data_IF_945680872315
#
_entry.id   IF_945680872315
#
_cell.length_a   1.000
_cell.length_b   1.000
_cell.length_c   1.000
_cell.angle_alpha   90.00
_cell.angle_beta   90.00
_cell.angle_gamma   90.00
#
_symmetry.space_group_name_H-M   'P 1'
#
loop_
_entity.id
_entity.type
_entity.pdbx_description
1 polymer ?
#
# COMPACT_ATOMS: atom_id res chain seq x y z
N UNK A 1 1.54 -3.24 -25.57
CA UNK A 1 2.66 -3.64 -24.65
C UNK A 1 1.97 -4.15 -23.43
N UNK A 2 2.89 -5.19 -23.05
CA UNK A 2 2.23 -6.17 -21.81
C UNK A 2 3.51 -5.20 -20.93
N UNK A 3 2.82 -4.44 -19.70
CA UNK A 3 4.52 -4.85 -18.59
C UNK A 3 4.48 -5.56 -17.46
N UNK A 4 5.71 -5.42 -17.52
CA UNK A 4 6.09 -6.70 -16.25
C UNK A 4 5.79 -6.57 -14.59
N UNK A 5 5.70 -4.89 -14.93
CA UNK A 5 5.65 -4.67 -13.45
C UNK A 5 4.66 -3.08 -13.06
N UNK A 6 3.85 -3.48 -12.39
CA UNK A 6 2.84 -1.95 -11.86
C UNK A 6 3.13 -1.28 -10.63
N UNK A 7 3.13 -0.01 -10.78
CA UNK A 7 3.69 0.94 -9.23
C UNK A 7 2.49 1.43 -8.99
N UNK A 8 1.93 1.68 -7.90
CA UNK A 8 0.96 2.83 -7.82
C UNK A 8 1.35 3.13 -6.75
N UNK A 9 1.36 5.15 -7.19
CA UNK A 9 2.12 6.00 -6.24
C UNK A 9 0.67 6.79 -5.54
N UNK A 10 0.28 6.28 -3.98
CA UNK A 10 -0.98 6.61 -3.65
C UNK A 10 -0.54 8.27 -2.83
N UNK A 11 -1.27 9.59 -3.29
CA UNK A 11 -1.06 10.45 -2.73
C UNK A 11 0.82 11.29 -3.55
N UNK A 12 0.22 11.31 -5.06
CA UNK A 12 1.42 11.41 -5.78
C UNK A 12 1.56 13.05 -6.17
N UNK A 13 1.21 13.55 -5.69
CA UNK A 13 1.32 14.93 -5.42
C UNK A 13 1.41 15.44 -7.25
N UNK A 14 2.72 15.70 -7.24
CA UNK A 14 2.55 15.98 -8.85
C UNK A 14 2.98 15.31 -9.56
N UNK A 15 3.22 13.77 -9.20
CA UNK A 15 3.30 12.75 -10.01
C UNK A 15 5.13 12.80 -10.05
N UNK A 16 6.07 13.26 -9.34
CA UNK A 16 7.35 13.68 -9.91
C UNK A 16 8.03 12.10 -9.84
N UNK A 17 7.51 11.09 -8.86
CA UNK A 17 8.21 10.25 -8.53
C UNK A 17 7.61 9.26 -9.90
N UNK A 18 6.82 8.65 -10.32
CA UNK A 18 6.08 7.92 -11.36
C UNK A 18 6.65 8.36 -12.57
N UNK A 19 6.60 9.70 -12.93
CA UNK A 19 7.10 9.75 -14.24
C UNK A 19 9.05 9.81 -14.01
N UNK A 20 9.48 9.92 -12.80
CA UNK A 20 11.00 9.37 -12.61
C UNK A 20 10.80 7.46 -13.46
N UNK A 21 9.98 6.98 -12.39
CA UNK A 21 10.03 5.68 -12.85
C UNK A 21 9.71 5.24 -13.98
N UNK A 22 8.56 5.74 -14.80
CA UNK A 22 8.46 5.72 -15.83
C UNK A 22 9.68 5.69 -16.71
N UNK A 23 10.43 6.83 -16.32
CA UNK A 23 11.37 7.17 -17.43
C UNK A 23 12.36 5.75 -17.45
N UNK A 24 12.91 5.57 -16.23
CA UNK A 24 14.38 4.82 -15.82
C UNK A 24 13.72 3.54 -16.41
N UNK A 25 12.64 2.87 -16.00
CA UNK A 25 12.13 1.29 -15.86
C UNK A 25 10.71 1.01 -17.11
N UNK A 26 11.41 1.35 -18.45
CA UNK A 26 10.35 1.23 -19.53
C UNK A 26 9.65 -0.09 -19.60
N UNK A 27 9.67 -1.21 -19.05
CA UNK A 27 8.85 -1.80 -18.21
C UNK A 27 7.96 -1.83 -17.18
N UNK A 28 7.94 -0.99 -16.02
CA UNK A 28 6.48 -1.00 -15.23
C UNK A 28 6.12 0.24 -16.02
N UNK A 29 4.70 0.02 -15.50
CA UNK A 29 3.67 0.95 -15.64
C UNK A 29 3.38 1.85 -14.75
N UNK A 30 3.38 3.06 -14.25
CA UNK A 30 3.47 3.58 -13.25
C UNK A 30 1.84 4.60 -13.02
N UNK A 31 1.20 4.68 -12.09
CA UNK A 31 0.09 5.50 -11.67
C UNK A 31 0.11 6.18 -10.69
N UNK A 32 -0.10 7.23 -10.56
CA UNK A 32 -0.23 7.93 -9.98
C UNK A 32 -1.59 8.58 -9.81
N UNK A 33 -2.02 8.36 -8.08
CA UNK A 33 -2.96 8.77 -7.49
C UNK A 33 -3.35 9.88 -7.17
N UNK A 34 -4.14 10.79 -6.99
CA UNK A 34 -4.01 12.00 -5.75
C UNK A 34 -5.33 12.68 -5.79
N UNK A 35 -5.86 13.45 -4.79
CA UNK A 35 -7.33 13.92 -4.60
C UNK A 35 -7.26 14.70 -5.55
N UNK A 36 -5.88 15.68 -5.11
CA UNK A 36 -5.82 17.22 -5.73
C UNK A 36 -5.87 17.49 -7.35
N UNK A 37 -6.98 17.52 -8.05
CA UNK A 37 -6.27 17.67 -10.05
C UNK A 37 -5.40 18.54 -9.81
N UNK A 38 -5.63 19.69 -9.36
CA UNK A 38 -4.36 20.75 -10.17
C UNK A 38 -2.78 20.03 -9.62
N UNK A 39 -2.79 19.41 -8.68
CA UNK A 39 -1.40 18.70 -8.68
C UNK A 39 -1.02 17.84 -9.92
N UNK A 40 -1.88 16.92 -9.65
CA UNK A 40 -1.71 15.69 -11.08
C UNK A 40 -1.95 16.64 -12.18
N UNK A 41 -2.33 18.07 -12.75
CA UNK A 41 -2.47 18.44 -14.05
C UNK A 41 -0.99 18.47 -14.19
N UNK A 42 -0.02 18.94 -13.56
CA UNK A 42 1.46 19.34 -13.79
C UNK A 42 2.28 18.22 -14.43
N UNK A 43 2.02 16.92 -13.93
CA UNK A 43 2.28 15.58 -13.91
C UNK A 43 2.13 15.37 -15.13
N UNK A 44 0.98 15.10 -15.39
CA UNK A 44 0.39 14.29 -16.49
C UNK A 44 0.81 15.28 -18.09
N UNK A 45 1.13 16.62 -17.70
CA UNK A 45 1.44 17.77 -18.97
C UNK A 45 2.75 16.84 -19.19
N UNK A 46 3.54 17.11 -18.57
CA UNK A 46 5.28 16.79 -18.08
C UNK A 46 4.98 15.10 -19.21
N UNK A 47 4.42 14.46 -18.43
CA UNK A 47 4.36 13.16 -19.21
C UNK A 47 4.09 13.22 -20.73
N UNK A 48 2.77 13.61 -21.42
CA UNK A 48 2.47 14.20 -22.59
C UNK A 48 3.75 14.71 -23.21
N UNK A 49 4.54 15.72 -22.51
CA UNK A 49 5.46 16.40 -23.27
C UNK A 49 6.73 15.40 -23.66
N UNK A 50 6.98 14.42 -22.57
CA UNK A 50 8.45 13.57 -23.00
C UNK A 50 7.72 12.05 -23.32
N UNK A 51 6.64 12.50 -24.28
CA UNK A 51 6.15 10.83 -24.81
C UNK A 51 6.21 9.68 -23.83
N UNK A 52 5.60 9.51 -22.82
CA UNK A 52 5.68 8.54 -21.81
C UNK A 52 4.47 7.77 -22.10
N UNK A 53 4.21 6.50 -22.62
CA UNK A 53 3.77 5.57 -22.68
C UNK A 53 2.55 4.71 -21.75
N UNK A 54 3.84 4.58 -20.20
CA UNK A 54 4.07 3.68 -19.45
C UNK A 54 3.44 4.31 -18.13
N UNK A 55 2.41 5.54 -18.45
CA UNK A 55 2.12 6.43 -16.73
C UNK A 55 0.58 6.60 -16.93
N UNK A 56 0.45 6.94 -16.20
CA UNK A 56 -1.58 7.10 -16.03
C UNK A 56 -1.29 7.87 -14.76
N UNK A 57 -2.74 8.91 -14.70
CA UNK A 57 -2.85 9.95 -13.51
C UNK A 57 -4.43 9.55 -13.23
N UNK A 58 -4.82 9.46 -11.98
CA UNK A 58 -6.10 9.16 -11.45
C UNK A 58 -6.26 10.21 -10.41
N UNK A 59 -7.45 11.33 -10.56
CA UNK A 59 -8.03 12.01 -9.61
C UNK A 59 -8.72 11.32 -8.91
N UNK A 60 -8.25 10.78 -7.88
CA UNK A 60 -9.47 10.18 -6.64
C UNK A 60 -8.46 10.39 -5.12
N UNK A 61 -9.40 10.29 -4.33
CA UNK A 61 -9.03 10.31 -2.93
C UNK A 61 -9.01 8.61 -2.80
N UNK A 62 -8.52 7.95 -1.67
CA UNK A 62 -7.84 6.95 -1.40
C UNK A 62 -9.10 5.87 -0.88
N UNK A 63 -10.12 6.46 -0.12
CA UNK A 63 -11.00 5.79 0.19
C UNK A 63 -11.94 5.31 -0.72
N UNK A 64 -12.14 6.11 -1.76
CA UNK A 64 -12.68 5.84 -3.25
C UNK A 64 -12.04 5.02 -4.55
N UNK A 65 -11.15 4.05 -4.10
CA UNK A 65 -10.39 3.70 -5.54
C UNK A 65 -11.48 2.92 -5.96
N UNK A 66 -11.33 3.13 -7.63
CA UNK A 66 -11.92 2.43 -8.61
C UNK A 66 -11.42 0.33 -8.17
N UNK A 67 -12.76 -0.47 -8.40
CA UNK A 67 -12.55 -1.69 -8.49
C UNK A 67 -11.27 -2.34 -9.29
N UNK A 68 -11.52 -1.60 -10.73
CA UNK A 68 -10.68 -1.89 -11.63
C UNK A 68 -9.12 -1.83 -10.89
N UNK A 69 -8.66 -1.03 -10.00
CA UNK A 69 -7.47 -1.54 -9.75
C UNK A 69 -7.11 -2.36 -8.40
N UNK A 70 -8.03 -3.11 -7.76
CA UNK A 70 -7.97 -4.24 -7.13
C UNK A 70 -6.80 -5.44 -7.91
N UNK A 71 -5.63 -5.43 -6.49
CA UNK A 71 -4.88 -6.47 -6.99
C UNK A 71 -4.13 -6.40 -8.37
N UNK A 72 -3.63 -5.16 -8.97
CA UNK A 72 -3.00 -5.06 -9.80
C UNK A 72 -1.56 -4.53 -9.72
N UNK A 73 -1.54 -3.84 -8.24
CA UNK A 73 0.03 -3.14 -8.00
C UNK A 73 0.80 -4.30 -7.81
N UNK A 74 2.20 -4.34 -7.77
CA UNK A 74 3.31 -5.25 -7.66
C UNK A 74 3.86 -4.06 -6.53
N UNK A 75 3.89 -3.09 -6.82
CA UNK A 75 4.63 -2.10 -5.71
C UNK A 75 3.64 -0.58 -5.56
N UNK A 76 3.55 -0.65 -4.25
CA UNK A 76 2.44 0.33 -3.96
C UNK A 76 3.49 1.60 -2.75
N UNK A 77 3.29 2.63 -3.39
CA UNK A 77 4.38 3.99 -2.68
C UNK A 77 3.45 4.76 -2.13
N UNK A 78 3.71 5.46 -0.95
CA UNK A 78 2.97 6.56 -0.16
C UNK A 78 4.45 7.57 0.18
N UNK A 79 4.39 8.95 -0.15
CA UNK A 79 5.66 9.55 -0.33
C UNK A 79 5.01 10.95 0.13
N UNK A 80 5.76 11.86 1.50
CA UNK A 80 4.93 12.41 2.33
C UNK A 80 3.47 12.69 2.45
N UNK A 81 3.09 11.56 2.91
CA UNK A 81 1.40 11.73 2.65
C UNK A 81 1.17 13.26 3.92
N UNK A 82 -0.23 13.62 3.86
CA UNK A 82 -0.69 14.86 4.68
C UNK A 82 -1.97 14.68 5.33
N UNK A 83 -2.65 15.25 6.19
CA UNK A 83 -3.80 14.96 6.47
C UNK A 83 -4.82 14.18 6.84
N UNK A 84 -5.54 13.38 6.39
CA UNK A 84 -6.44 12.06 6.11
C UNK A 84 -5.49 11.22 6.23
N UNK A 85 -5.30 10.96 4.84
CA UNK A 85 -3.84 9.62 4.08
C UNK A 85 -2.93 9.71 5.95
N UNK A 86 -2.29 10.80 5.96
CA UNK A 86 -0.91 10.77 6.90
C UNK A 86 -1.56 10.26 8.06
N UNK A 87 -2.64 10.75 9.03
CA UNK A 87 -3.51 10.36 10.01
C UNK A 87 -3.79 8.79 9.84
N UNK A 88 -4.38 8.36 9.03
CA UNK A 88 -5.08 6.65 8.56
C UNK A 88 -3.57 5.98 8.66
N UNK A 89 -2.17 6.39 7.66
CA UNK A 89 -1.31 5.42 7.49
C UNK A 89 -0.72 5.31 9.51
N UNK A 90 -0.27 6.11 10.27
CA UNK A 90 0.24 6.23 11.52
C UNK A 90 -0.67 4.98 12.39
N UNK A 91 -1.90 5.68 12.36
CA UNK A 91 -2.98 5.15 13.12
C UNK A 91 -3.33 3.87 12.56
N UNK A 92 -2.93 3.10 11.49
CA UNK A 92 -3.01 2.14 10.95
C UNK A 92 -4.97 1.39 10.73
N UNK A 93 -5.05 3.01 10.31
CA UNK A 93 -6.99 2.74 10.07
C UNK A 93 -7.35 2.09 8.67
N UNK A 94 -8.63 1.19 8.58
CA UNK A 94 -9.42 0.50 7.59
C UNK A 94 -9.35 1.12 6.77
N UNK A 95 -9.74 2.53 6.87
CA UNK A 95 -10.59 3.50 5.40
C UNK A 95 -9.46 3.76 4.99
N UNK A 96 -7.99 3.79 5.11
CA UNK A 96 -6.80 4.31 4.21
C UNK A 96 -6.12 3.00 4.34
N UNK A 97 -5.82 2.27 5.41
CA UNK A 97 -5.12 0.99 4.67
C UNK A 97 -5.53 0.03 4.17
N UNK A 98 -7.42 -0.29 4.03
CA UNK A 98 -7.96 -1.52 3.36
C UNK A 98 -7.49 -0.73 1.92
N UNK A 99 -7.76 0.25 1.67
CA UNK A 99 -7.82 0.58 -0.13
C UNK A 99 -6.60 0.44 -0.94
N UNK A 100 -5.61 0.78 0.00
CA UNK A 100 -4.04 1.02 -0.44
C UNK A 100 -3.72 -0.73 -0.49
N UNK A 101 -3.87 -1.71 0.77
CA UNK A 101 -4.05 -3.07 0.41
C UNK A 101 -4.94 -3.69 -0.46
N UNK A 102 -6.05 -3.31 -1.09
CA UNK A 102 -6.75 -3.66 -2.26
C UNK A 102 -5.80 -3.47 -2.99
N UNK A 103 -5.15 -2.64 -3.55
CA UNK A 103 -4.16 -2.05 -4.94
C UNK A 103 -3.53 -3.52 -4.99
N UNK A 104 -2.58 -4.32 -4.34
CA UNK A 104 -1.27 -4.91 -3.80
C UNK A 104 -1.67 -6.16 -4.44
N UNK A 105 -1.10 -6.80 -5.69
CA UNK A 105 -0.92 -8.60 -5.90
C UNK A 105 -0.36 -8.86 -4.11
N UNK A 106 -0.68 -10.21 -4.11
CA UNK A 106 -0.07 -11.12 -3.14
C UNK A 106 1.21 -11.06 -3.35
N UNK A 107 2.16 -10.97 -2.34
CA UNK A 107 3.41 -10.72 -1.95
C UNK A 107 3.97 -8.99 -2.90
N UNK A 108 3.20 -8.73 -3.13
CA UNK A 108 3.69 -6.77 -2.98
C UNK A 108 4.21 -5.89 -2.42
N UNK A 109 5.27 -5.36 -2.28
CA UNK A 109 5.73 -4.10 -1.75
C UNK A 109 4.97 -3.11 -1.27
N UNK A 110 4.82 -2.71 0.24
CA UNK A 110 4.10 -1.61 0.32
C UNK A 110 5.30 -0.57 0.46
N UNK A 111 5.74 0.57 0.39
CA UNK A 111 6.70 1.65 0.29
C UNK A 111 6.37 2.74 1.20
N UNK A 112 6.23 3.31 2.55
CA UNK A 112 5.75 4.55 2.97
C UNK A 112 7.14 5.36 3.72
N UNK A 113 7.05 6.89 3.04
CA UNK A 113 7.97 7.72 3.70
C UNK A 113 7.05 8.73 4.35
N UNK A 114 7.14 8.81 5.79
CA UNK A 114 6.94 9.59 6.41
C UNK A 114 7.29 10.89 7.05
N UNK A 115 6.98 12.14 7.48
CA UNK A 115 7.62 13.13 8.04
C UNK A 115 6.22 13.76 8.69
N UNK A 116 6.37 13.68 10.09
CA UNK A 116 4.97 14.22 10.57
C UNK A 116 5.68 15.15 11.93
N UNK A 117 5.00 16.10 12.40
CA UNK A 117 5.28 16.62 13.76
C UNK A 117 4.32 16.91 14.29
N UNK A 118 4.64 18.40 15.45
CA UNK A 118 3.22 18.71 16.25
C UNK A 118 2.71 19.45 15.75
N UNK A 119 2.70 20.15 14.25
CA UNK A 119 1.57 20.77 13.22
C UNK A 119 0.71 19.67 12.63
N UNK A 120 1.14 18.50 12.66
CA UNK A 120 0.32 17.58 11.90
C UNK A 120 -0.72 16.53 13.10
N UNK A 121 0.01 17.20 14.40
CA UNK A 121 -0.94 16.32 15.05
C UNK A 121 -0.51 15.19 16.23
N UNK A 122 1.23 15.00 15.97
CA UNK A 122 1.79 13.87 16.39
C UNK A 122 2.87 14.56 16.96
N UNK A 123 3.18 14.05 18.20
CA UNK A 123 3.86 14.46 19.52
C UNK A 123 5.81 14.32 18.88
N UNK A 124 5.55 13.22 18.14
CA UNK A 124 6.94 12.42 17.51
C UNK A 124 7.00 11.29 16.99
N UNK A 125 7.40 11.44 15.79
CA UNK A 125 7.14 9.97 14.38
C UNK A 125 8.31 9.15 14.48
N UNK A 126 8.54 8.06 15.23
CA UNK A 126 10.06 7.88 15.13
C UNK A 126 9.35 6.06 14.48
N UNK A 127 10.52 5.62 13.91
CA UNK A 127 10.17 3.93 13.48
C UNK A 127 9.54 2.90 14.61
N UNK A 128 9.73 2.80 16.16
CA UNK A 128 9.56 2.50 16.95
C UNK A 128 8.30 2.29 17.18
N UNK A 129 7.76 3.65 17.29
CA UNK A 129 6.17 4.33 16.60
C UNK A 129 5.27 3.59 15.67
N UNK A 130 5.75 3.56 13.95
CA UNK A 130 5.28 2.61 13.41
C UNK A 130 5.40 1.34 13.53
N UNK A 131 6.65 0.81 14.04
CA UNK A 131 6.71 -0.73 14.24
C UNK A 131 5.66 -1.10 15.46
N UNK A 132 5.24 -0.48 16.62
CA UNK A 132 4.43 -0.56 17.47
C UNK A 132 2.65 -0.66 16.87
N UNK A 133 2.73 -0.09 15.65
CA UNK A 133 1.23 -0.83 15.00
C UNK A 133 1.38 -1.45 13.94
N UNK A 134 2.21 -2.15 13.91
CA UNK A 134 2.44 -3.82 12.67
C UNK A 134 1.32 -4.45 13.24
N UNK A 135 0.76 -4.65 14.32
CA UNK A 135 -0.45 -5.37 14.34
C UNK A 135 -1.78 -4.91 13.58
N UNK A 136 -2.16 -3.78 13.62
CA UNK A 136 -2.79 -2.72 12.69
C UNK A 136 -2.75 -2.98 11.32
N UNK A 137 -1.53 -3.11 10.83
CA UNK A 137 -1.49 -3.61 9.50
C UNK A 137 -1.79 -4.90 9.45
N UNK A 138 -1.15 -5.75 10.48
CA UNK A 138 -1.21 -7.54 9.85
C UNK A 138 -2.76 -7.51 9.93
N UNK A 139 -3.53 -6.53 10.38
CA UNK A 139 -5.12 -7.10 9.82
C UNK A 139 -5.34 -6.97 8.84
N UNK A 140 -5.12 -6.15 8.01
CA UNK A 140 -5.10 -5.90 6.63
C UNK A 140 -4.40 -6.80 5.90
N UNK A 141 -3.55 -7.92 6.18
CA UNK A 141 -2.93 -8.84 5.32
C UNK A 141 -1.32 -7.98 4.93
N UNK A 142 -1.03 -7.15 5.58
CA UNK A 142 0.48 -6.38 5.43
C UNK A 142 1.53 -6.61 6.46
N UNK A 143 2.02 -7.41 6.31
CA UNK A 143 3.68 -7.80 7.53
C UNK A 143 4.47 -7.17 7.62
N UNK A 144 5.01 -5.68 8.41
CA UNK A 144 5.69 -4.79 8.58
C UNK A 144 7.46 -5.46 8.07
N UNK A 145 8.11 -5.48 7.06
CA UNK A 145 9.44 -6.07 6.99
C UNK A 145 10.52 -5.33 7.43
N UNK A 146 10.38 -3.74 7.17
CA UNK A 146 11.48 -2.65 7.96
C UNK A 146 10.77 -1.31 8.15
N UNK A 147 11.47 -0.91 9.61
CA UNK A 147 11.07 0.18 10.00
C UNK A 147 11.97 1.07 10.27
N UNK A 148 12.28 2.33 9.71
CA UNK A 148 13.54 2.74 10.08
C UNK A 148 13.62 4.54 9.64
N UNK A 149 14.82 5.18 10.51
CA UNK A 149 15.08 6.47 9.48
C UNK A 149 15.35 6.62 8.09
N UNK A 150 14.82 6.73 7.62
CA UNK A 150 15.23 6.89 5.93
C UNK A 150 16.38 7.90 5.58
N UNK A 151 17.51 7.17 4.63
CA UNK A 151 18.71 7.93 4.60
C UNK A 151 18.53 8.96 3.16
N UNK A 152 19.36 10.19 2.74
CA UNK A 152 19.02 10.93 2.18
C UNK A 152 18.85 10.85 0.99
N UNK A 153 19.36 9.36 0.81
CA UNK A 153 19.65 8.86 -0.91
C UNK A 153 17.86 8.60 -1.35
N UNK A 154 17.34 7.91 -0.15
CA UNK A 154 15.92 7.30 -0.42
C UNK A 154 14.73 8.63 -0.33
N UNK A 155 15.00 9.39 0.61
CA UNK A 155 14.23 10.29 0.51
C UNK A 155 14.64 11.47 -1.37
N UNK A 156 15.58 11.38 -1.78
CA UNK A 156 15.82 11.93 -2.79
C UNK A 156 15.13 11.29 -3.90
N UNK A 157 15.29 10.10 -3.84
CA UNK A 157 14.12 9.15 -4.57
C UNK A 157 12.95 9.50 -5.44
N UNK A 158 12.52 10.16 -4.38
CA UNK A 158 10.77 10.10 -4.23
C UNK A 158 10.86 11.42 -5.56
N UNK A 159 11.57 12.14 -6.09
CA UNK A 159 12.06 13.55 -6.58
C UNK A 159 10.81 14.20 -6.09
N UNK A 160 9.88 14.20 -5.06
CA UNK A 160 9.24 14.60 -4.66
C UNK A 160 9.24 16.40 -4.30
N UNK A 161 8.75 17.42 -4.69
CA UNK A 161 8.36 19.37 -4.49
C UNK A 161 8.45 18.95 -3.54
N UNK A 162 8.18 18.04 -2.09
CA UNK A 162 7.90 18.49 -1.34
C UNK A 162 8.82 17.95 0.00
N UNK A 163 9.60 16.62 -0.50
CA UNK A 163 10.87 16.45 0.33
C UNK A 163 12.21 17.32 -0.40
N UNK A 164 12.20 18.30 -1.23
CA UNK A 164 12.85 19.20 -1.56
C UNK A 164 12.50 20.85 -0.53
N UNK A 165 11.56 20.86 -0.40
CA UNK A 165 10.87 21.97 0.71
C UNK A 165 11.46 21.57 2.32
N UNK A 166 11.23 19.82 2.87
CA UNK A 166 11.92 19.75 3.91
C UNK A 166 13.32 20.06 4.57
N UNK A 167 14.08 20.19 3.36
CA UNK A 167 15.80 20.09 3.70
C UNK A 167 16.03 19.29 4.13
N UNK A 168 17.54 19.32 5.03
CA UNK A 168 17.86 18.03 5.82
C UNK A 168 17.44 18.17 7.88
N UNK A 169 16.10 19.22 7.79
CA UNK A 169 15.74 20.13 9.08
C UNK A 169 14.55 18.79 9.56
N UNK A 170 13.81 17.76 8.95
CA UNK A 170 12.91 16.98 9.92
C UNK A 170 13.10 15.41 9.31
N UNK A 171 13.14 14.85 10.62
CA UNK A 171 13.31 13.41 10.43
C UNK A 171 12.33 12.62 9.26
N UNK A 172 12.70 11.82 8.73
CA UNK A 172 12.03 10.88 7.85
C UNK A 172 11.70 9.51 8.54
N UNK A 173 10.72 8.99 8.46
CA UNK A 173 10.70 7.11 9.21
C UNK A 173 10.39 6.53 7.37
N UNK A 174 11.29 5.85 6.83
CA UNK A 174 10.79 4.63 6.17
C UNK A 174 10.63 3.35 6.67
N UNK A 175 8.79 3.31 6.25
CA UNK A 175 8.29 2.15 6.50
C UNK A 175 7.70 1.07 5.38
N UNK A 176 8.50 -0.42 5.40
CA UNK A 176 8.07 -1.21 4.44
C UNK A 176 7.31 -2.30 4.67
N UNK A 177 6.41 -2.76 3.79
CA UNK A 177 5.73 -3.85 4.35
C UNK A 177 5.64 -5.02 3.15
N UNK A 178 5.46 -6.11 3.42
CA UNK A 178 4.71 -7.33 2.11
C UNK A 178 3.49 -7.03 2.29
N UNK A 179 2.98 -7.19 1.28
CA UNK A 179 1.53 -8.22 1.45
C UNK A 179 1.41 -9.48 1.74
N UNK A 180 0.85 -10.33 2.96
CA UNK A 180 0.78 -11.32 2.72
C UNK A 180 -0.33 -12.59 1.82
N UNK A 181 -0.12 -13.73 1.26
CA UNK A 181 -0.86 -13.95 0.86
C UNK A 181 -2.59 -14.79 1.63
N UNK A 182 -3.95 -14.04 1.46
CA UNK A 182 -4.73 -14.29 1.80
C UNK A 182 -5.00 -15.89 1.14
N UNK A 183 -4.86 -16.86 2.27
CA UNK A 183 -4.65 -18.35 2.08
C UNK A 183 -6.62 -18.21 2.33
N UNK A 184 -7.27 -18.10 1.28
CA UNK A 184 -8.71 -18.68 1.57
C UNK A 184 -8.27 -19.98 2.09
N UNK A 185 -8.84 -19.85 4.08
CA UNK A 185 -8.97 -21.17 4.37
C UNK A 185 -9.83 -22.45 3.55
N UNK A 186 -8.76 -22.87 2.84
CA UNK A 186 -9.84 -24.24 2.83
C UNK A 186 -9.76 -24.93 3.75
N UNK A 187 -10.93 -25.13 5.07
CA UNK A 187 -10.88 -26.06 5.55
C UNK A 187 -11.78 -26.76 5.33
N UNK A 188 -10.57 -27.78 5.02
CA UNK A 188 -10.81 -29.80 5.14
C UNK A 188 -12.22 -29.81 6.40
N UNK A 189 -13.36 -29.90 5.20
CA UNK A 189 -14.32 -30.38 5.44
C UNK A 189 -13.84 -31.71 6.29
N UNK A 190 -13.82 -32.12 7.74
CA UNK A 190 -13.35 -32.60 8.59
C UNK A 190 -14.52 -34.09 8.47
N UNK A 191 -14.03 -34.69 8.09
CA UNK A 191 -14.90 -36.53 7.66
C UNK A 191 -15.37 -36.89 9.51
N UNK A 192 -16.48 -36.79 8.99
CA UNK A 192 -17.18 -37.38 10.16
C UNK A 192 -16.76 -38.67 10.50
N UNK A 193 -16.22 -38.98 11.65
CA UNK A 193 -16.31 -40.21 12.30
C UNK A 193 -17.77 -41.48 11.98
N UNK A 194 -17.54 -42.04 11.40
CA UNK A 194 -18.66 -43.50 11.16
C UNK A 194 -19.10 -43.87 12.29
N UNK A 195 -20.46 -44.15 12.00
CA UNK A 195 -21.55 -44.86 13.18
C UNK A 195 -21.07 -45.74 13.03
N UNK A 196 -20.52 -46.96 14.18
CA UNK A 196 -20.50 -48.17 13.74
C UNK A 196 -22.09 -48.50 14.12
N UNK A 197 -22.61 -49.70 13.67
CA UNK A 197 -23.92 -50.52 14.14
C UNK A 197 -23.94 -51.37 15.25
N UNK A 198 -24.94 -51.06 16.09
CA UNK A 198 -25.15 -52.11 17.17
C UNK A 198 -25.85 -53.04 16.32
N UNK A 199 -25.91 -54.21 16.18
CA UNK A 199 -26.46 -55.82 16.20
C UNK A 199 -27.44 -55.43 17.52
N UNK A 200 -28.50 -55.79 17.20
CA UNK A 200 -29.88 -55.59 18.08
C UNK A 200 -30.45 -57.38 18.27
N UNK A 201 -29.82 -58.27 18.67
CA UNK A 201 -30.45 -59.53 18.56
C UNK A 201 -31.94 -59.74 19.17
N UNK A 202 -32.71 -60.18 18.62
CA UNK A 202 -34.30 -60.37 19.16
C UNK A 202 -34.10 -61.91 19.53
N UNK A 203 -34.81 -61.94 20.82
CA UNK A 203 -35.33 -62.94 21.09
C UNK A 203 -36.75 -62.62 21.48
N UNK A 204 -37.59 -63.71 20.69
CA UNK A 204 -39.28 -63.47 21.56
C UNK A 204 -39.32 -65.09 21.85
N UNK A 205 -40.06 -65.22 22.69
CA UNK A 205 -40.60 -66.44 23.52
C UNK A 205 -42.28 -66.35 23.28
N UNK A 206 -42.37 -67.47 22.87
CA UNK A 206 -44.12 -68.03 23.25
C UNK A 206 -45.08 -67.04 23.00
#
# INVERSE_FOLDING_TARGET
MTFGHVLVDVGAGDGGYVLHRARTEPTTFAIAIDASPDALANGAWRAKRACLANVAFLVEGVERLPRELTSIADEVTVHFPWGSLLRGLVDGSSAIVGPITGLMKDGAELRVLLSAGERDGFAELTPSVIASRSEQFAGHGLRLVDARWASSAIVAETRSAWAKRLGHSRPVVFARYSRTSSRRGLMSAGTSPGLQGIHSTRNLPS
#
